data_IF_083718806242
#
_entry.id   IF_083718806242
#
_cell.length_a   1.000
_cell.length_b   1.000
_cell.length_c   1.000
_cell.angle_alpha   90.00
_cell.angle_beta   90.00
_cell.angle_gamma   90.00
#
_symmetry.space_group_name_H-M   'P 1'
#
loop_
_entity.id
_entity.type
_entity.pdbx_description
1 polymer ?
#
# COMPACT_ATOMS: atom_id res chain seq x y z
N UNK A 1 0.70 10.01 4.20
CA UNK A 1 -0.87 10.59 4.49
C UNK A 1 -1.37 10.63 3.38
N UNK A 2 -0.39 11.59 2.11
CA UNK A 2 -1.30 12.09 1.14
C UNK A 2 -1.87 10.74 0.00
N UNK A 3 -1.23 9.76 0.57
CA UNK A 3 -2.02 8.19 -0.59
C UNK A 3 -3.57 7.96 0.22
N UNK A 4 -3.13 8.19 1.36
CA UNK A 4 -4.52 7.72 2.07
C UNK A 4 -6.18 9.22 1.43
N UNK A 5 -5.50 10.06 1.57
CA UNK A 5 -6.51 11.37 0.37
C UNK A 5 -7.22 10.60 -0.74
N UNK A 6 -5.77 10.14 -1.83
CA UNK A 6 -6.65 9.39 -2.83
C UNK A 6 -7.05 8.38 -2.55
N UNK A 7 -6.59 7.59 -1.52
CA UNK A 7 -7.98 6.28 -1.44
C UNK A 7 -9.27 6.31 -0.98
N UNK A 8 -9.58 7.55 -0.20
CA UNK A 8 -10.87 8.17 -0.07
C UNK A 8 -11.36 8.79 -1.45
N UNK A 9 -10.73 9.22 -2.15
CA UNK A 9 -11.45 9.97 -3.57
C UNK A 9 -11.52 8.51 -4.75
N UNK A 10 -11.00 7.28 -4.43
CA UNK A 10 -11.62 6.26 -5.00
C UNK A 10 -12.64 5.63 -4.74
N UNK A 11 -13.08 5.63 -3.35
CA UNK A 11 -14.14 5.61 -2.32
C UNK A 11 -15.21 6.20 -2.89
N UNK A 12 -15.63 7.83 -3.44
CA UNK A 12 -16.28 8.61 -3.92
C UNK A 12 -16.40 8.71 -5.42
N UNK A 13 -15.47 7.67 -5.99
CA UNK A 13 -15.37 7.70 -7.74
C UNK A 13 -15.80 6.42 -8.53
N UNK A 14 -17.28 6.55 -8.15
CA UNK A 14 -17.86 5.38 -8.92
C UNK A 14 -16.97 5.08 -10.40
N UNK A 15 -16.73 4.16 -10.13
CA UNK A 15 -15.61 3.99 -11.51
C UNK A 15 -16.10 3.59 -13.27
N UNK A 16 -17.41 3.52 -12.72
CA UNK A 16 -18.04 3.37 -14.22
C UNK A 16 -18.78 5.06 -14.43
N UNK A 17 -19.20 5.55 -14.12
CA UNK A 17 -19.70 6.97 -14.28
C UNK A 17 -18.51 7.80 -13.92
N UNK A 18 -17.48 7.85 -13.32
CA UNK A 18 -16.13 8.94 -13.24
C UNK A 18 -14.75 7.94 -13.36
N UNK A 19 -14.78 6.95 -14.67
CA UNK A 19 -13.93 6.17 -15.22
C UNK A 19 -12.20 7.02 -14.66
N UNK A 20 -12.26 8.25 -15.68
CA UNK A 20 -10.79 8.60 -15.59
C UNK A 20 -10.30 9.68 -14.65
N UNK A 21 -11.32 10.16 -13.97
CA UNK A 21 -11.19 10.60 -12.33
C UNK A 21 -11.12 9.96 -11.00
N UNK A 22 -11.77 8.45 -11.25
CA UNK A 22 -11.21 7.18 -10.41
C UNK A 22 -9.71 6.51 -10.78
N UNK A 23 -9.26 6.35 -12.29
CA UNK A 23 -8.02 5.85 -12.63
C UNK A 23 -7.19 6.97 -11.91
N UNK A 24 -7.10 8.14 -11.90
CA UNK A 24 -6.15 9.25 -11.53
C UNK A 24 -6.13 8.87 -10.09
N UNK A 25 -7.17 8.67 -9.16
CA UNK A 25 -6.92 8.23 -7.85
C UNK A 25 -6.48 7.13 -7.39
N UNK A 26 -6.56 6.19 -8.36
CA UNK A 26 -6.12 5.13 -8.12
C UNK A 26 -4.58 4.79 -8.43
N UNK A 27 -4.04 5.79 -9.71
CA UNK A 27 -2.93 5.67 -9.69
C UNK A 27 -2.10 6.70 -8.71
N UNK A 28 -2.56 7.31 -8.38
CA UNK A 28 -1.64 8.21 -7.33
C UNK A 28 -1.56 7.93 -6.31
N UNK A 29 -2.85 7.29 -5.21
CA UNK A 29 -2.83 6.35 -4.60
C UNK A 29 -1.79 5.03 -4.30
N UNK A 30 -1.61 4.44 -5.08
CA UNK A 30 -0.73 3.13 -5.53
C UNK A 30 0.56 3.73 -5.58
N UNK A 31 0.49 4.92 -6.18
CA UNK A 31 2.11 5.11 -6.61
C UNK A 31 2.89 5.83 -5.41
N UNK A 32 2.15 7.20 -4.65
CA UNK A 32 2.26 7.33 -3.31
C UNK A 32 2.59 6.23 -2.16
N UNK A 33 1.93 4.94 -2.30
CA UNK A 33 1.97 4.10 -0.96
C UNK A 33 3.40 3.64 -1.12
N UNK A 34 3.66 3.38 -2.49
CA UNK A 34 4.99 2.43 -3.28
C UNK A 34 6.30 3.48 -2.58
N UNK A 35 6.04 5.12 -3.04
CA UNK A 35 7.62 6.19 -2.33
C UNK A 35 7.74 5.82 -0.87
N UNK A 36 6.51 6.18 -0.09
CA UNK A 36 6.29 6.06 1.42
C UNK A 36 6.41 4.36 1.77
N UNK A 37 6.55 3.77 1.04
CA UNK A 37 7.45 2.56 1.83
C UNK A 37 8.56 2.28 1.83
N UNK A 38 8.79 3.07 0.55
CA UNK A 38 10.62 3.00 0.06
C UNK A 38 11.24 3.63 1.32
N UNK A 39 10.83 4.63 1.71
CA UNK A 39 11.29 5.76 2.76
C UNK A 39 11.04 5.29 4.10
N UNK A 40 9.84 4.24 4.26
CA UNK A 40 10.32 4.04 5.68
C UNK A 40 11.05 2.36 6.26
N UNK A 41 11.09 1.67 4.77
CA UNK A 41 12.30 0.56 5.07
C UNK A 41 13.48 0.73 5.47
N UNK A 42 14.46 1.82 5.22
CA UNK A 42 15.49 2.04 5.42
C UNK A 42 15.71 2.36 6.95
N UNK A 43 13.95 2.99 7.09
CA UNK A 43 14.18 3.69 9.13
C UNK A 43 13.72 2.86 9.61
N UNK A 44 13.18 1.41 9.61
CA UNK A 44 13.03 0.33 10.00
C UNK A 44 14.52 -0.66 10.40
N UNK A 45 15.20 -0.46 9.17
CA UNK A 45 16.03 -1.12 9.25
C UNK A 45 17.51 -0.73 10.06
N UNK A 46 17.42 0.73 10.14
CA UNK A 46 18.23 1.50 10.70
C UNK A 46 18.38 1.25 12.37
N UNK A 47 16.39 1.04 12.72
CA UNK A 47 16.49 1.41 13.93
C UNK A 47 16.55 -0.35 14.82
N UNK A 48 17.88 -0.32 15.43
CA UNK A 48 18.40 -1.92 16.05
C UNK A 48 17.21 -2.42 17.34
N UNK A 49 16.59 -1.13 17.68
CA UNK A 49 15.55 -1.33 18.65
C UNK A 49 13.94 -2.53 18.30
N UNK A 50 14.31 -2.01 17.10
CA UNK A 50 12.98 -2.59 16.47
C UNK A 50 13.23 -3.67 15.49
N UNK A 51 12.31 -4.99 15.43
CA UNK A 51 12.76 -5.70 14.60
C UNK A 51 12.96 -5.78 13.17
N UNK A 52 13.51 -6.49 12.67
CA UNK A 52 13.92 -6.07 11.17
C UNK A 52 12.66 -6.93 10.32
N UNK A 53 11.92 -8.03 11.01
CA UNK A 53 10.61 -8.47 10.79
C UNK A 53 9.69 -8.13 9.94
N UNK A 54 9.62 -6.28 10.82
CA UNK A 54 8.83 -5.76 10.18
C UNK A 54 9.20 -4.95 9.10
N UNK A 55 10.56 -4.67 8.72
CA UNK A 55 10.89 -4.24 7.31
C UNK A 55 10.57 -5.25 6.28
N UNK A 56 11.36 -6.60 6.38
CA UNK A 56 10.94 -7.59 5.45
C UNK A 56 9.50 -7.73 4.71
N UNK A 57 8.47 -7.76 6.15
CA UNK A 57 7.11 -7.83 5.65
C UNK A 57 6.72 -6.49 4.76
N UNK A 58 7.05 -5.39 5.23
CA UNK A 58 7.33 -3.91 4.19
C UNK A 58 8.05 -4.24 2.79
N UNK A 59 9.27 -4.50 2.63
CA UNK A 59 9.55 -4.60 1.76
C UNK A 59 8.72 -6.01 0.79
N UNK A 60 8.31 -6.90 1.23
CA UNK A 60 7.33 -8.00 0.38
C UNK A 60 5.83 -6.76 -0.90
N UNK A 61 5.49 -6.44 0.67
CA UNK A 61 3.86 -5.63 0.86
C UNK A 61 4.77 -4.39 -0.76
N UNK A 62 5.88 -4.33 -0.92
CA UNK A 62 5.84 -2.83 -1.57
C UNK A 62 6.57 -3.34 -2.65
N UNK A 63 7.06 -4.50 -3.12
CA UNK A 63 7.52 -4.73 -4.59
C UNK A 63 6.16 -5.58 -5.10
N UNK A 64 5.10 -6.59 -4.03
CA UNK A 64 3.80 -6.64 -4.50
C UNK A 64 2.74 -5.97 -5.16
N UNK A 65 2.69 -4.30 -4.64
CA UNK A 65 2.27 -3.40 -4.85
C UNK A 65 2.83 -3.08 -6.36
N UNK A 66 4.39 -2.46 -6.29
CA UNK A 66 5.59 -2.41 -7.47
C UNK A 66 4.62 -3.10 -8.79
N UNK A 67 4.63 -4.56 -8.51
CA UNK A 67 4.00 -5.37 -9.50
C UNK A 67 2.79 -4.60 -9.94
N UNK A 68 1.89 -4.82 -8.67
CA UNK A 68 0.40 -4.15 -9.42
C UNK A 68 0.57 -3.11 -9.90
N UNK A 69 1.04 -2.05 -9.51
CA UNK A 69 1.40 -0.83 -10.07
C UNK A 69 1.63 -0.86 -11.83
N UNK A 70 2.67 -1.79 -11.84
CA UNK A 70 3.16 -1.89 -13.44
C UNK A 70 2.08 -2.45 -14.31
N UNK A 71 1.11 -3.51 -13.36
CA UNK A 71 -0.01 -3.95 -14.04
C UNK A 71 -0.89 -2.74 -14.59
N UNK A 72 -1.09 -1.86 -13.69
CA UNK A 72 -2.19 -0.73 -13.84
C UNK A 72 -1.59 0.52 -14.86
N UNK A 73 -0.32 0.15 -15.17
CA UNK A 73 0.05 0.97 -16.35
C UNK A 73 0.23 0.69 -17.56
N UNK A 74 0.11 -0.97 -17.82
CA UNK A 74 0.72 -1.67 -18.80
C UNK A 74 -0.08 -2.74 -18.85
N UNK A 75 -0.78 -3.36 -18.33
CA UNK A 75 -1.66 -4.14 -17.99
C UNK A 75 -2.90 -4.72 -19.19
N UNK A 76 -4.01 -5.66 -19.10
CA UNK A 76 -4.82 -5.51 -20.02
C UNK A 76 -5.88 -4.27 -20.03
N UNK A 77 -6.21 -3.63 -21.00
CA UNK A 77 -7.16 -2.86 -20.80
C UNK A 77 -8.57 -3.03 -20.50
N UNK A 78 -9.03 -1.90 -19.52
CA UNK A 78 -10.36 -2.20 -18.86
C UNK A 78 -11.68 -1.60 -20.07
N UNK A 79 -11.57 -1.26 -20.94
CA UNK A 79 -12.50 -1.60 -22.30
C UNK A 79 -12.63 -2.84 -22.88
N UNK A 80 -12.16 -3.78 -22.34
CA UNK A 80 -12.18 -5.41 -22.48
C UNK A 80 -12.58 -6.00 -21.40
N UNK A 81 -13.94 -6.18 -21.07
CA UNK A 81 -14.50 -7.34 -20.33
C UNK A 81 -13.70 -7.98 -19.10
N UNK A 82 -12.70 -9.14 -20.21
CA UNK A 82 -11.58 -9.84 -19.06
C UNK A 82 -10.65 -8.74 -18.62
N UNK A 83 -10.14 -8.29 -19.50
CA UNK A 83 -9.15 -6.85 -18.44
C UNK A 83 -9.74 -6.45 -17.52
N UNK A 84 -10.72 -5.61 -17.34
CA UNK A 84 -11.77 -4.92 -16.54
C UNK A 84 -11.99 -5.69 -15.33
N UNK A 85 -12.18 -6.91 -15.50
CA UNK A 85 -12.17 -8.43 -14.27
C UNK A 85 -10.48 -8.62 -13.50
N UNK A 86 -9.43 -8.76 -14.76
CA UNK A 86 -8.21 -8.80 -13.87
C UNK A 86 -7.49 -7.49 -13.66
N UNK A 87 -7.81 -6.54 -13.92
CA UNK A 87 -7.30 -5.70 -12.90
C UNK A 87 -8.25 -4.80 -11.43
N UNK A 88 -9.13 -5.77 -11.55
CA UNK A 88 -10.17 -5.09 -10.33
C UNK A 88 -9.85 -6.10 -9.41
N UNK A 89 -9.71 -7.64 -9.76
CA UNK A 89 -9.06 -8.21 -8.87
C UNK A 89 -7.36 -8.41 -8.72
N UNK A 90 -6.35 -8.15 -9.17
CA UNK A 90 -5.60 -7.40 -9.32
C UNK A 90 -5.37 -6.78 -7.85
N UNK A 91 -6.54 -5.18 -8.14
CA UNK A 91 -6.27 -4.20 -7.40
C UNK A 91 -6.96 -4.85 -5.82
N UNK A 92 -7.99 -5.95 -5.51
CA UNK A 92 -8.15 -6.32 -4.61
C UNK A 92 -7.34 -6.78 -3.71
N UNK A 93 -6.27 -7.83 -3.96
CA UNK A 93 -5.14 -8.82 -3.50
C UNK A 93 -4.30 -7.63 -3.17
N UNK A 94 -3.74 -6.53 -3.51
CA UNK A 94 -2.82 -5.61 -3.39
C UNK A 94 -3.44 -4.42 -2.19
N UNK A 95 -4.64 -4.80 -2.13
CA UNK A 95 -5.30 -4.05 -1.46
C UNK A 95 -5.42 -4.39 -0.04
N UNK A 96 -5.96 -6.02 0.16
CA UNK A 96 -5.98 -6.85 1.17
C UNK A 96 -4.55 -7.21 1.47
N UNK A 97 -3.41 -7.18 1.05
CA UNK A 97 -1.81 -7.46 1.57
C UNK A 97 -1.51 -5.67 2.10
N UNK A 98 -2.02 -4.85 1.59
CA UNK A 98 -1.80 -3.54 2.07
C UNK A 98 -2.66 -3.00 3.64
N UNK A 99 -4.07 -4.02 3.53
CA UNK A 99 -4.49 -3.68 5.43
C UNK A 99 -3.80 -4.99 5.90
N UNK A 100 -3.21 -5.97 5.27
CA UNK A 100 -2.32 -7.07 6.67
C UNK A 100 -1.37 -6.02 6.90
N UNK A 101 -0.40 -5.95 5.92
CA UNK A 101 0.91 -4.99 6.16
C UNK A 101 0.34 -3.97 7.00
N UNK A 102 -0.28 -3.14 7.10
CA UNK A 102 -0.06 -2.36 7.82
C UNK A 102 -0.72 -2.33 9.32
N UNK A 103 -1.60 -3.43 8.96
CA UNK A 103 -2.11 -4.14 10.52
C UNK A 103 -0.49 -4.50 11.17
N UNK A 104 0.17 -5.25 10.73
CA UNK A 104 1.70 -5.86 11.34
C UNK A 104 2.13 -4.33 11.65
N UNK A 105 2.31 -3.99 10.92
CA UNK A 105 2.99 -2.15 11.37
C UNK A 105 2.84 -1.94 12.37
N UNK A 106 1.18 -1.83 12.61
CA UNK A 106 0.56 -1.11 13.69
C UNK A 106 1.04 -1.70 15.33
N UNK A 107 0.89 -3.44 15.27
CA UNK A 107 1.40 -3.81 16.33
C UNK A 107 2.66 -4.04 16.19
N UNK A 108 3.43 -3.94 15.75
CA UNK A 108 5.02 -3.26 15.81
C UNK A 108 5.70 -2.71 16.72
N UNK A 109 4.91 -1.30 16.04
CA UNK A 109 5.24 0.24 16.58
C UNK A 109 4.60 0.11 17.66
N UNK A 110 3.46 -0.57 17.75
CA UNK A 110 2.88 -0.36 19.51
C UNK A 110 3.92 -1.66 20.27
N UNK A 111 4.66 -2.55 20.18
CA UNK A 111 4.90 -3.43 21.04
C UNK A 111 6.53 -2.53 21.13
N UNK A 112 7.06 -1.56 20.52
CA UNK A 112 8.45 -0.93 20.63
C UNK A 112 8.13 0.10 21.11
N UNK A 113 6.91 1.29 21.21
CA UNK A 113 6.65 2.40 21.93
C UNK A 113 6.68 1.40 23.30
N UNK A 114 5.87 1.06 23.20
CA UNK A 114 5.93 -0.26 25.22
C UNK A 114 7.18 -0.49 25.72
N UNK A 115 7.94 -0.73 24.63
CA UNK A 115 9.26 -1.49 25.27
C UNK A 115 10.23 -0.03 25.51
N UNK A 116 10.19 1.09 24.83
CA UNK A 116 10.53 1.99 24.86
C UNK A 116 10.37 2.33 26.48
N UNK A 117 9.05 2.95 26.78
CA UNK A 117 8.37 3.32 27.95
C UNK A 117 8.94 2.72 29.42
N UNK A 118 8.59 1.13 29.09
CA UNK A 118 9.52 0.60 30.28
C UNK A 118 11.01 0.89 30.50
N UNK A 119 11.82 0.93 29.52
CA UNK A 119 13.42 1.26 29.86
C UNK A 119 13.92 2.51 29.81
N UNK A 120 12.60 3.61 30.37
CA UNK A 120 12.71 4.70 30.61
C UNK A 120 12.51 5.07 32.13
N UNK A 121 11.68 4.26 33.07
CA UNK A 121 11.62 3.91 34.53
C UNK A 121 12.87 3.33 34.83
#
# INVERSE_FOLDING_TARGET
>A
MLSAIHFFGIAFTPGDILHTIHLYFVRTAFGLIIISTSFYIPAILKTKAYNNFYAYILILFTILSSIYFYILLNGPSPSDPDGLVFQVVAQKIVVYLQIISLSIQAYGTKSFARNQLYNKI
#
